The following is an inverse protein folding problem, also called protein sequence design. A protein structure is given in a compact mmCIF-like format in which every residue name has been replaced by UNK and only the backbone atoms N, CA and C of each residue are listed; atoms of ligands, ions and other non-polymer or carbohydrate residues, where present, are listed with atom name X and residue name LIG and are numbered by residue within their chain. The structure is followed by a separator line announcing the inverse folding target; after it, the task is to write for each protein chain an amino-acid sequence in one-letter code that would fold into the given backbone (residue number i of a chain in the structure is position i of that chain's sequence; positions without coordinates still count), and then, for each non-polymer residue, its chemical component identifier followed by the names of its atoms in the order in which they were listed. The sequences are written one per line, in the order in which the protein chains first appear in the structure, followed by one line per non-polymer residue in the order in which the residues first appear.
data_IF_730885114727
#
_entry.id   IF_730885114727
#
_cell.length_a   1.000
_cell.length_b   1.000
_cell.length_c   1.000
_cell.angle_alpha   90.00
_cell.angle_beta   90.00
_cell.angle_gamma   90.00
#
_symmetry.space_group_name_H-M   'P 1'
#
loop_
_entity.id
_entity.type
_entity.pdbx_description
1 polymer ?
#
# COMPACT_ATOMS: atom_id res chain seq x y z
N UNK A 1 2.96 -16.70 19.61
CA UNK A 1 1.82 -15.64 19.70
C UNK A 1 2.39 -14.62 19.00
N UNK A 2 1.73 -14.55 17.66
CA UNK A 2 2.61 -13.53 16.62
C UNK A 2 1.15 -12.06 17.24
N UNK A 3 2.85 -11.11 17.59
CA UNK A 3 2.42 -9.99 17.86
C UNK A 3 1.71 -8.99 16.89
N UNK A 4 1.09 -9.65 15.99
CA UNK A 4 0.69 -8.66 14.08
C UNK A 4 -1.13 -9.07 14.41
N UNK A 5 -1.06 -9.53 14.94
CA UNK A 5 -2.85 -9.73 14.95
C UNK A 5 -3.49 -9.44 15.81
N UNK A 6 -4.68 -8.98 16.20
CA UNK A 6 -5.44 -8.62 16.89
C UNK A 6 -6.13 -9.78 17.36
N UNK A 7 -6.18 -10.22 18.56
CA UNK A 7 -6.78 -11.70 19.53
C UNK A 7 -7.94 -11.91 18.95
N UNK A 8 -8.63 -10.84 18.84
CA UNK A 8 -10.47 -10.47 19.17
C UNK A 8 -10.48 -10.66 17.39
N UNK A 9 -10.08 -10.19 16.91
CA UNK A 9 -10.79 -9.90 15.58
C UNK A 9 -10.08 -11.20 14.67
N UNK A 10 -8.65 -11.12 14.98
CA UNK A 10 -7.88 -12.41 13.98
C UNK A 10 -7.29 -11.40 12.40
N UNK A 11 -7.13 -10.44 12.55
CA UNK A 11 -6.74 -9.42 11.60
C UNK A 11 -5.57 -8.63 12.11
N UNK A 12 -4.82 -7.89 11.56
CA UNK A 12 -4.22 -6.82 11.44
C UNK A 12 -4.18 -6.06 12.51
N UNK A 13 -3.72 -5.60 13.66
CA UNK A 13 -3.97 -4.76 14.95
C UNK A 13 -3.60 -3.35 14.15
N UNK A 14 -4.96 -2.56 13.49
CA UNK A 14 -3.79 -1.14 12.68
C UNK A 14 -3.12 -0.02 14.16
N UNK A 15 -3.40 -0.39 15.42
CA UNK A 15 -3.15 0.55 16.43
C UNK A 15 -1.37 0.44 16.44
N UNK A 16 -0.79 -1.12 15.91
CA UNK A 16 0.30 -1.52 15.49
C UNK A 16 1.04 -0.66 14.47
N UNK A 17 0.30 -0.54 13.41
CA UNK A 17 0.81 0.32 12.34
C UNK A 17 1.72 1.53 12.33
N UNK A 18 0.57 2.22 13.17
CA UNK A 18 0.70 3.63 13.82
C UNK A 18 2.10 3.54 14.90
N UNK A 19 2.37 2.58 15.55
CA UNK A 19 3.51 2.15 16.41
C UNK A 19 4.70 1.87 15.42
N UNK A 20 4.55 1.21 14.73
CA UNK A 20 5.71 0.75 13.51
C UNK A 20 6.00 2.14 12.79
N UNK A 21 5.45 2.85 12.39
CA UNK A 21 5.64 4.32 11.65
C UNK A 21 6.59 5.55 12.76
N UNK A 22 6.56 5.29 14.04
CA UNK A 22 6.98 6.03 15.14
C UNK A 22 8.26 5.44 15.04
N UNK A 23 8.70 4.18 14.74
CA UNK A 23 9.64 3.33 15.18
C UNK A 23 10.83 3.49 14.08
N UNK A 24 9.96 3.18 12.78
CA UNK A 24 10.88 3.88 11.81
C UNK A 24 11.29 5.35 11.62
N UNK A 25 10.38 6.27 12.15
CA UNK A 25 10.67 7.27 11.96
C UNK A 25 11.92 7.63 13.45
N UNK A 26 12.09 6.96 13.99
CA UNK A 26 13.67 7.04 14.70
C UNK A 26 14.31 6.34 14.10
N UNK A 27 14.04 5.33 13.62
CA UNK A 27 15.32 4.87 13.55
C UNK A 27 15.88 5.22 11.48
N UNK A 28 14.91 6.20 10.68
CA UNK A 28 15.03 6.68 9.47
C UNK A 28 14.82 5.60 8.85
N UNK A 29 14.24 4.56 9.06
CA UNK A 29 14.15 3.74 8.14
C UNK A 29 12.56 3.86 7.46
N UNK A 30 12.41 3.00 5.96
CA UNK A 30 10.94 3.78 5.26
C UNK A 30 9.92 2.43 5.72
N UNK A 31 8.55 2.73 5.97
CA UNK A 31 7.96 1.71 6.24
C UNK A 31 7.10 0.97 5.47
N UNK A 32 7.42 -0.04 4.61
CA UNK A 32 6.51 -0.44 4.01
C UNK A 32 5.48 -1.59 4.35
N UNK A 33 4.32 -1.54 3.84
CA UNK A 33 2.91 -2.16 4.02
C UNK A 33 2.47 -3.04 2.89
N UNK A 34 2.54 -4.14 2.80
CA UNK A 34 2.26 -5.49 2.08
C UNK A 34 1.06 -5.41 2.79
N UNK A 35 0.05 -5.34 1.68
CA UNK A 35 -1.42 -5.36 2.09
C UNK A 35 -1.80 -6.50 1.18
N UNK A 36 -1.40 -7.39 0.40
CA UNK A 36 -1.81 -8.40 -0.59
C UNK A 36 -3.03 -9.39 0.21
N UNK A 37 -3.21 -9.87 1.27
CA UNK A 37 -4.30 -10.48 1.48
C UNK A 37 -5.78 -9.78 1.96
N UNK A 38 -5.52 -8.44 2.27
CA UNK A 38 -6.42 -7.28 3.10
C UNK A 38 -7.30 -6.30 2.16
N UNK A 39 -6.22 -5.81 0.85
CA UNK A 39 -6.21 -4.75 -0.18
C UNK A 39 -7.90 -4.69 -0.23
N UNK A 40 -8.77 -5.65 -0.35
CA UNK A 40 -10.39 -5.52 -0.63
C UNK A 40 -10.71 -4.85 0.79
N UNK A 41 -10.31 -5.15 1.46
CA UNK A 41 -10.97 -4.86 2.95
C UNK A 41 -10.04 -3.71 3.49
N UNK A 42 -9.26 -3.04 3.11
CA UNK A 42 -8.87 -1.58 2.84
C UNK A 42 -9.40 -1.15 1.27
N UNK A 43 -10.00 -1.47 0.63
CA UNK A 43 -10.30 -0.72 -0.09
C UNK A 43 -12.11 -0.41 0.13
N UNK A 44 -13.13 -1.17 0.72
CA UNK A 44 -14.25 -0.93 1.25
C UNK A 44 -14.32 0.26 2.50
N UNK A 45 -13.19 -0.23 3.16
CA UNK A 45 -12.84 0.70 4.24
C UNK A 45 -13.40 0.14 5.54
N UNK A 46 -13.38 -1.10 5.68
CA UNK A 46 -13.91 -2.38 6.96
C UNK A 46 -12.73 -2.11 7.51
N UNK A 47 -11.81 -1.97 7.25
CA UNK A 47 -10.70 -1.92 8.10
C UNK A 47 -9.70 -0.67 8.20
N UNK A 48 -9.14 -0.74 8.85
CA UNK A 48 -7.70 0.92 9.09
C UNK A 48 -6.94 0.59 7.70
N UNK A 49 -6.54 1.94 7.64
CA UNK A 49 -5.97 2.08 5.93
C UNK A 49 -4.45 2.26 6.31
N UNK A 50 -3.95 1.39 5.66
CA UNK A 50 -2.36 1.48 5.91
C UNK A 50 -1.99 3.09 5.39
N UNK A 51 -2.37 3.73 4.71
CA UNK A 51 -1.54 4.97 3.57
C UNK A 51 -2.18 5.90 4.52
N UNK A 52 -3.09 6.19 5.95
CA UNK A 52 -2.39 7.06 6.73
C UNK A 52 -0.95 7.21 7.09
N UNK A 53 0.06 5.88 7.52
CA UNK A 53 1.13 5.95 8.13
C UNK A 53 1.91 4.93 7.44
N UNK A 54 1.80 4.94 5.89
CA UNK A 54 3.01 3.75 5.16
C UNK A 54 3.68 4.94 3.93
N UNK A 55 4.96 4.80 4.41
CA UNK A 55 5.59 5.44 2.62
C UNK A 55 5.08 5.19 1.66
N UNK A 56 5.22 3.48 1.94
CA UNK A 56 5.44 2.14 0.45
C UNK A 56 4.30 1.36 1.05
N UNK A 57 3.25 1.08 -0.02
CA UNK A 57 2.09 0.26 -0.17
C UNK A 57 2.48 -0.77 -0.90
N UNK A 58 2.56 -2.11 -0.86
CA UNK A 58 2.36 -3.11 -1.54
C UNK A 58 1.08 -3.85 -2.24
N UNK A 59 0.98 -4.16 -2.92
CA UNK A 59 -0.35 -4.93 -3.00
C UNK A 59 -0.91 -6.06 -4.34
N UNK A 60 -1.04 -7.18 -3.89
CA UNK A 60 -1.75 -8.11 -4.96
C UNK A 60 -2.89 -7.66 -5.39
N UNK A 61 -3.43 -8.03 -6.67
CA UNK A 61 -4.66 -7.47 -7.00
C UNK A 61 -5.56 -8.93 -7.34
N UNK A 62 -4.88 -10.36 -7.49
CA UNK A 62 -5.82 -11.43 -7.06
C UNK A 62 -6.34 -11.80 -5.95
N UNK A 63 -6.33 -11.15 -4.94
CA UNK A 63 -7.03 -11.84 -3.61
C UNK A 63 -7.74 -11.29 -3.13
N UNK A 64 -7.69 -10.06 -1.83
CA UNK A 64 -9.44 -10.20 -2.08
C UNK A 64 -9.99 -8.73 -2.74
N UNK A 65 -9.06 -8.11 -3.41
CA UNK A 65 -9.01 -7.15 -4.52
C UNK A 65 -10.13 -7.81 -5.78
N UNK A 66 -9.97 -8.94 -6.14
CA UNK A 66 -10.34 -10.12 -6.85
C UNK A 66 -10.26 -9.76 -8.58
N UNK A 67 -9.19 -9.05 -8.71
CA UNK A 67 -8.73 -8.90 -9.87
C UNK A 67 -7.63 -9.75 -10.72
N UNK A 68 -6.78 -9.32 -11.83
CA UNK A 68 -6.25 -10.01 -12.26
C UNK A 68 -4.82 -10.75 -11.58
N UNK A 69 -3.72 -12.11 -12.09
CA UNK A 69 -2.88 -11.82 -11.36
C UNK A 69 -1.51 -10.68 -11.90
N UNK A 70 -1.19 -10.01 -10.89
CA UNK A 70 -0.55 -8.34 -10.95
C UNK A 70 -0.51 -7.84 -9.60
N UNK A 71 0.43 -6.82 -9.54
CA UNK A 71 0.80 -6.38 -8.41
C UNK A 71 0.60 -4.71 -8.73
N UNK A 72 0.07 -3.80 -8.12
CA UNK A 72 0.50 -2.50 -7.40
C UNK A 72 1.79 -2.24 -6.29
N UNK A 73 1.91 -1.44 -6.35
CA UNK A 73 3.36 -0.74 -5.90
C UNK A 73 2.81 1.03 -5.48
N UNK A 74 2.65 0.95 -4.57
CA UNK A 74 1.91 2.93 -4.16
C UNK A 74 2.96 3.19 -3.41
N UNK A 75 3.00 4.60 -3.52
CA UNK A 75 4.50 5.59 -2.58
C UNK A 75 4.03 6.94 -2.33
N UNK A 76 4.54 7.71 -1.20
CA UNK A 76 4.11 9.33 -1.45
C UNK A 76 4.82 9.91 -1.87
N UNK A 77 4.74 10.80 -2.26
CA UNK A 77 5.26 12.13 -3.36
C UNK A 77 5.06 13.43 -2.27
N UNK A 78 5.42 14.65 -2.90
CA UNK A 78 5.90 15.73 -2.26
C UNK A 78 6.27 15.90 -0.71
N UNK A 79 6.39 17.07 -0.35
CA UNK A 79 6.99 17.32 1.44
C UNK A 79 6.46 15.85 2.25
N UNK A 80 7.63 15.44 2.72
CA UNK A 80 8.29 14.85 3.65
C UNK A 80 7.86 15.41 5.00
N UNK A 81 8.72 16.13 5.13
CA UNK A 81 8.90 16.89 6.90
C UNK A 81 10.21 18.22 6.24
N UNK A 82 9.27 19.27 6.85
CA UNK A 82 10.33 20.59 7.54
C UNK A 82 11.72 20.46 8.31
N UNK A 83 12.96 20.59 7.57
CA UNK A 83 14.05 20.19 8.33
C UNK A 83 13.85 21.17 9.64
N UNK A 84 14.97 21.35 10.52
CA UNK A 84 15.24 22.34 12.03
C UNK A 84 15.83 23.80 10.99
N UNK A 85 16.27 23.35 9.46
CA UNK A 85 16.18 24.53 9.10
C UNK A 85 15.45 25.49 7.98
N UNK A 86 14.41 24.97 8.60
CA UNK A 86 13.39 25.57 7.43
C UNK A 86 12.91 25.06 6.04
N UNK A 87 13.63 24.23 5.81
CA UNK A 87 13.93 23.77 4.40
C UNK A 87 12.58 22.29 4.15
N UNK A 88 12.29 21.93 2.88
CA UNK A 88 11.31 21.41 2.67
C UNK A 88 12.02 20.30 2.01
N UNK A 89 11.84 18.77 2.72
CA UNK A 89 12.70 17.92 2.44
C UNK A 89 11.39 16.94 1.50
N UNK A 90 11.76 16.03 0.54
CA UNK A 90 10.55 15.73 -0.44
C UNK A 90 10.91 14.37 -0.25
N UNK A 91 9.69 13.55 -0.43
CA UNK A 91 10.36 12.03 -0.70
C UNK A 91 10.63 12.02 -1.74
N UNK A 92 11.55 10.84 -2.37
CA UNK A 92 12.46 10.60 -3.08
C UNK A 92 12.14 8.90 -3.59
N UNK A 93 10.54 8.87 -3.44
CA UNK A 93 10.22 7.61 -3.83
C UNK A 93 9.87 7.19 -5.60
N UNK A 94 9.06 8.00 -6.15
CA UNK A 94 8.82 7.63 -7.26
C UNK A 94 9.97 7.74 -8.54
N UNK A 95 11.40 8.41 -8.25
CA UNK A 95 12.08 8.03 -9.34
C UNK A 95 12.64 6.70 -9.16
N UNK A 96 12.98 6.91 -8.46
CA UNK A 96 13.95 5.37 -7.47
C UNK A 96 13.28 3.92 -7.95
N UNK A 97 11.22 4.02 -7.53
CA UNK A 97 10.35 2.71 -7.49
C UNK A 97 10.22 2.32 -8.88
N UNK A 98 9.92 3.71 -9.61
CA UNK A 98 9.49 3.77 -11.38
C UNK A 98 11.14 2.84 -12.22
N UNK A 99 12.10 3.70 -11.91
CA UNK A 99 13.64 2.93 -12.62
C UNK A 99 13.57 1.51 -12.25
N UNK A 100 13.87 1.35 -10.68
CA UNK A 100 13.68 -0.25 -10.07
C UNK A 100 12.80 -0.83 -10.91
N UNK A 101 11.60 -0.67 -11.19
CA UNK A 101 10.34 -1.59 -11.96
C UNK A 101 11.33 -1.72 -13.19
N UNK A 102 11.42 -0.59 -14.41
CA UNK A 102 12.05 -0.19 -15.62
C UNK A 102 12.64 0.79 -15.66
N UNK A 103 14.19 0.85 -16.11
CA UNK A 103 14.63 -0.27 -16.83
C UNK A 103 15.40 -1.81 -15.88
N UNK A 104 15.42 -1.52 -14.70
CA UNK A 104 15.88 -2.17 -13.47
C UNK A 104 15.72 -3.42 -13.24
N UNK A 105 14.18 -4.30 -13.00
CA UNK A 105 14.20 -5.02 -12.89
C UNK A 105 13.02 -6.20 -13.94
N UNK A 106 12.59 -4.97 -14.98
CA UNK A 106 11.35 -5.41 -15.66
C UNK A 106 12.21 -4.99 -16.77
N UNK A 107 11.25 -5.73 -18.18
CA UNK A 107 11.21 -5.31 -19.17
C UNK A 107 10.23 -4.75 -20.19
N UNK A 108 9.41 -5.28 -21.01
CA UNK A 108 7.89 -4.85 -21.59
C UNK A 108 7.11 -5.42 -20.52
N UNK A 109 5.72 -4.35 -20.92
CA UNK A 109 4.80 -4.32 -19.55
C UNK A 109 3.87 -5.39 -20.27
N UNK A 110 2.98 -5.94 -19.49
CA UNK A 110 2.12 -6.55 -19.61
C UNK A 110 0.69 -6.06 -19.97
N UNK A 111 0.54 -4.89 -20.93
CA UNK A 111 -0.68 -4.18 -21.35
C UNK A 111 -1.97 -4.80 -21.27
N UNK A 112 -1.94 -6.00 -21.52
CA UNK A 112 -3.35 -6.70 -21.67
C UNK A 112 -4.07 -7.03 -20.29
N UNK A 113 -2.98 -7.03 -19.50
CA UNK A 113 -3.25 -7.15 -18.02
C UNK A 113 -4.00 -6.08 -17.38
N UNK A 114 -2.38 -5.09 -17.20
CA UNK A 114 -2.91 -3.74 -17.38
C UNK A 114 -4.27 -3.14 -17.70
N UNK A 115 -4.98 -3.53 -18.79
CA UNK A 115 -5.80 -2.83 -19.51
C UNK A 115 -7.12 -3.52 -18.40
N UNK A 116 -6.87 -4.59 -17.95
CA UNK A 116 -7.90 -5.82 -17.38
C UNK A 116 -8.04 -5.21 -15.66
N UNK A 117 -7.13 -4.48 -15.29
CA UNK A 117 -7.13 -3.71 -14.02
C UNK A 117 -7.91 -2.98 -13.69
N UNK A 118 -8.76 -2.13 -14.72
CA UNK A 118 -9.60 -0.82 -14.79
C UNK A 118 -10.97 -0.99 -14.29
N UNK A 119 -11.14 -2.88 -14.63
CA UNK A 119 -12.53 -3.20 -14.24
C UNK A 119 -12.53 -3.31 -13.10
N UNK A 120 -11.85 -4.19 -12.29
CA UNK A 120 -12.19 -4.78 -10.69
C UNK A 120 -11.47 -3.91 -10.23
N UNK A 121 -10.91 -2.44 -10.08
CA UNK A 121 -10.54 -1.34 -9.74
C UNK A 121 -12.04 -0.18 -9.28
N UNK A 122 -12.99 -0.60 -11.23
CA UNK A 122 -14.07 0.31 -10.77
C UNK A 122 -14.85 -0.93 -9.72
N UNK A 123 -14.70 -2.08 -9.80
CA UNK A 123 -16.01 -2.95 -9.18
C UNK A 123 -15.54 -2.61 -7.51
N UNK A 124 -14.22 -2.78 -7.26
CA UNK A 124 -14.10 -2.33 -5.90
C UNK A 124 -14.79 -0.56 -5.25
N UNK A 125 -15.41 0.26 -5.95
CA UNK A 125 -15.48 1.12 -5.32
C UNK A 125 -17.25 1.11 -5.55
N UNK A 126 -17.76 -0.45 -5.82
CA UNK A 126 -19.27 -0.14 -5.98
C UNK A 126 -20.20 -0.79 -4.45
N UNK A 127 -21.25 -0.04 -4.04
CA UNK A 127 -21.47 -0.87 -2.85
C UNK A 127 -21.79 -2.49 -2.56
N UNK A 128 -21.91 -3.29 -3.83
CA UNK A 128 -22.20 -4.80 -3.75
C UNK A 128 -20.49 -5.41 -3.50
N UNK A 129 -19.60 -4.94 -3.94
CA UNK A 129 -18.20 -5.01 -3.42
C UNK A 129 -18.14 -4.81 -2.21
N UNK A 130 -18.44 -3.47 -1.55
CA UNK A 130 -18.58 -3.32 -0.07
C UNK A 130 -19.09 -4.54 1.10
N UNK A 131 -20.45 -4.91 0.17
CA UNK A 131 -21.49 -5.79 0.53
C UNK A 131 -20.89 -7.31 0.70
N UNK A 132 -19.88 -7.43 -0.03
CA UNK A 132 -18.97 -8.76 -0.50
C UNK A 132 -18.15 -9.04 0.79
N UNK A 133 -17.36 -7.99 1.08
CA UNK A 133 -16.08 -7.76 2.05
C UNK A 133 -16.49 -8.21 3.32
#
# INVERSE_FOLDING_TARGET
MSYWLNESTGYIDYDHVGRYHRDCDKQKAVLLADIAHISGLVVVGVIPSPFDYADVVTTTIYKSLRGPREAMIFFRKGVKEINKQGQKVLYDYQDKINQAVFPGLQGGTHNHIITRLAFPLKQAMTLEFKHYQ
#
